data_IF_753010430621
#
_entry.id   IF_753010430621
#
_cell.length_a   1.000
_cell.length_b   1.000
_cell.length_c   1.000
_cell.angle_alpha   90.00
_cell.angle_beta   90.00
_cell.angle_gamma   90.00
#
_symmetry.space_group_name_H-M   'P 1'
#
loop_
_entity.id
_entity.type
_entity.pdbx_description
1 polymer ?
#
# COMPACT_ATOMS: atom_id res chain seq x y z
N UNK A 1 -4.85 -1.53 13.58
CA UNK A 1 -5.65 -1.73 14.64
C UNK A 1 -6.12 -3.07 14.67
N UNK A 2 -6.42 -3.83 16.13
CA UNK A 2 -6.33 -5.06 15.94
C UNK A 2 -8.01 -5.45 16.11
N UNK A 3 -8.20 -6.50 16.33
CA UNK A 3 -9.68 -7.35 16.39
C UNK A 3 -10.05 -6.69 17.78
N UNK A 4 -8.73 -6.42 18.73
CA UNK A 4 -9.37 -6.62 20.32
C UNK A 4 -9.64 -4.52 20.28
N UNK A 5 -9.34 -4.05 19.13
CA UNK A 5 -9.15 -2.42 18.96
C UNK A 5 -8.31 -1.54 19.50
N UNK A 6 -6.70 -2.15 19.90
CA UNK A 6 -5.62 -1.83 19.86
C UNK A 6 -5.02 -1.23 18.77
N UNK A 7 -4.49 -0.38 18.88
CA UNK A 7 -3.41 0.94 17.82
C UNK A 7 -2.48 0.48 17.86
N UNK A 8 -1.65 -0.01 16.98
CA UNK A 8 -0.31 -0.18 17.13
C UNK A 8 0.59 0.98 15.73
N UNK A 9 1.26 1.36 16.09
CA UNK A 9 1.75 2.15 15.11
C UNK A 9 3.09 1.55 15.64
N UNK A 10 3.67 0.70 14.14
CA UNK A 10 4.26 -0.02 13.78
C UNK A 10 5.59 0.85 12.93
N UNK A 11 6.67 1.24 12.66
CA UNK A 11 7.62 2.16 12.53
C UNK A 11 8.87 1.01 11.78
N UNK A 12 9.60 1.40 10.39
CA UNK A 12 10.34 0.43 9.91
C UNK A 12 11.75 1.48 9.83
N UNK A 13 13.19 0.88 9.98
CA UNK A 13 14.39 1.69 9.79
C UNK A 13 15.18 0.87 8.59
N UNK A 14 14.42 1.47 7.42
CA UNK A 14 15.73 1.03 6.05
C UNK A 14 17.00 1.37 5.82
N UNK A 15 17.50 2.11 7.08
CA UNK A 15 19.02 2.20 6.69
C UNK A 15 19.83 1.12 7.15
N UNK A 16 20.98 1.43 7.62
CA UNK A 16 22.12 0.70 8.15
C UNK A 16 21.89 -0.65 9.26
N UNK A 17 20.99 0.14 9.89
CA UNK A 17 20.01 -1.37 11.04
C UNK A 17 19.06 -0.92 10.82
N UNK A 18 18.77 -2.17 10.10
CA UNK A 18 17.38 -2.50 9.22
C UNK A 18 16.80 -3.19 10.88
N UNK A 19 15.39 -2.92 10.94
CA UNK A 19 14.86 -3.26 12.39
C UNK A 19 13.09 -2.09 12.24
N UNK A 20 12.70 -3.09 12.85
CA UNK A 20 11.08 -2.61 13.47
C UNK A 20 11.03 -1.88 14.88
N UNK A 21 10.06 -1.06 15.13
CA UNK A 21 9.68 -0.71 16.25
C UNK A 21 8.00 -0.75 16.28
N UNK A 22 7.63 -1.18 17.39
CA UNK A 22 6.05 -1.50 17.95
C UNK A 22 5.97 -0.60 18.71
N UNK A 23 4.76 0.19 18.67
CA UNK A 23 4.28 1.20 19.88
C UNK A 23 2.81 0.80 19.72
N UNK A 24 2.29 1.13 21.34
CA UNK A 24 0.90 0.76 21.26
C UNK A 24 1.08 1.52 22.80
N UNK A 25 -0.55 2.77 22.64
CA UNK A 25 -0.85 3.42 23.84
C UNK A 25 -0.16 2.25 25.52
N UNK A 26 0.00 3.25 26.38
CA UNK A 26 0.52 2.68 27.72
C UNK A 26 1.68 1.20 27.84
N UNK A 27 1.81 1.32 26.53
CA UNK A 27 2.90 -0.29 26.65
C UNK A 27 4.79 0.30 26.36
N UNK A 28 5.28 -0.34 26.63
CA UNK A 28 7.35 -0.14 26.35
C UNK A 28 7.10 -0.91 24.85
N UNK A 29 7.60 -0.08 24.47
CA UNK A 29 7.98 0.05 22.68
C UNK A 29 8.70 -1.27 22.34
N UNK A 30 8.60 -2.29 21.48
CA UNK A 30 8.97 -3.33 21.19
C UNK A 30 9.71 -3.15 20.20
N UNK A 31 11.22 -3.72 20.26
CA UNK A 31 12.08 -3.87 18.84
C UNK A 31 11.60 -4.85 17.86
N UNK A 32 12.16 -5.15 17.03
CA UNK A 32 11.26 -6.06 16.23
C UNK A 32 12.90 -6.15 15.13
N UNK A 33 13.64 -7.60 15.43
CA UNK A 33 14.91 -7.27 14.36
C UNK A 33 14.58 -9.09 13.51
N UNK A 34 15.99 -8.94 12.97
CA UNK A 34 15.77 -10.47 12.73
C UNK A 34 16.40 -11.54 12.89
N UNK A 35 16.06 -12.26 13.10
CA UNK A 35 16.19 -13.55 13.98
C UNK A 35 15.30 -13.92 15.08
N UNK A 36 14.77 -12.68 15.21
CA UNK A 36 13.43 -12.97 16.63
C UNK A 36 12.24 -13.67 16.44
N UNK A 37 11.76 -14.68 16.70
CA UNK A 37 10.72 -15.13 16.87
C UNK A 37 9.84 -14.01 16.59
N UNK A 38 8.54 -14.17 15.49
CA UNK A 38 7.64 -12.74 15.37
C UNK A 38 6.49 -12.53 16.08
N UNK A 39 6.73 -11.15 16.80
CA UNK A 39 5.52 -10.19 17.56
C UNK A 39 3.91 -10.69 17.19
N UNK A 40 3.84 -11.20 17.95
CA UNK A 40 1.95 -11.79 18.04
C UNK A 40 0.84 -10.46 19.13
N UNK A 41 0.49 -9.69 18.59
CA UNK A 41 -0.43 -9.05 19.37
C UNK A 41 -1.57 -9.17 18.58
N UNK A 42 -3.13 -9.77 19.46
CA UNK A 42 -4.20 -10.36 18.96
C UNK A 42 -4.03 -11.41 17.68
N UNK A 43 -4.80 -10.62 16.67
CA UNK A 43 -5.25 -11.26 15.27
C UNK A 43 -3.61 -10.76 14.45
N UNK A 44 -2.96 -9.81 14.89
CA UNK A 44 -1.87 -9.05 14.20
C UNK A 44 0.02 -9.37 14.35
N UNK A 45 0.35 -10.11 13.27
CA UNK A 45 1.81 -10.62 13.19
C UNK A 45 2.85 -9.88 12.91
N UNK A 46 3.70 -9.76 13.62
CA UNK A 46 4.93 -8.44 12.68
C UNK A 46 5.95 -9.29 12.68
N UNK A 47 6.80 -9.20 12.04
CA UNK A 47 8.18 -9.71 11.66
C UNK A 47 9.28 -9.08 11.27
N UNK A 48 10.69 -9.60 11.10
CA UNK A 48 11.78 -8.78 10.20
C UNK A 48 12.38 -9.95 10.06
N UNK A 49 12.21 -10.61 8.47
CA UNK A 49 12.89 -11.37 7.70
C UNK A 49 13.69 -11.53 6.31
N UNK A 50 14.73 -11.61 6.35
CA UNK A 50 15.82 -11.52 4.79
C UNK A 50 15.41 -9.35 5.05
N UNK A 51 15.85 -8.79 6.16
CA UNK A 51 15.38 -7.68 5.98
C UNK A 51 14.14 -6.45 5.53
N UNK A 52 13.23 -7.44 5.23
CA UNK A 52 12.01 -7.00 4.98
C UNK A 52 10.87 -7.50 6.44
N UNK A 53 10.50 -6.15 6.66
CA UNK A 53 9.06 -6.16 7.45
C UNK A 53 8.03 -6.21 7.33
N UNK A 54 7.39 -7.31 7.68
CA UNK A 54 5.73 -7.65 7.56
C UNK A 54 5.03 -7.56 8.60
N UNK A 55 3.87 -7.09 8.37
CA UNK A 55 2.70 -6.43 9.36
C UNK A 55 1.21 -7.22 8.56
N UNK A 56 0.98 -8.41 9.41
CA UNK A 56 0.29 -9.22 8.79
C UNK A 56 -1.22 -9.15 9.70
N UNK A 57 -2.20 -8.78 9.24
CA UNK A 57 -3.29 -8.99 9.99
C UNK A 57 -3.75 -10.15 9.82
N UNK A 58 -4.43 -11.41 10.74
CA UNK A 58 -4.39 -12.19 10.08
C UNK A 58 -6.15 -12.53 9.31
N UNK A 59 -5.83 -13.27 8.53
CA UNK A 59 -7.32 -13.24 7.62
C UNK A 59 -7.85 -11.57 6.72
N UNK A 60 -7.09 -10.82 6.39
CA UNK A 60 -7.15 -9.58 6.01
C UNK A 60 -6.02 -9.13 5.18
N UNK A 61 -4.55 -8.61 5.78
CA UNK A 61 -4.03 -7.48 4.94
C UNK A 61 -2.65 -8.52 5.32
N UNK A 62 -2.02 -8.48 4.08
CA UNK A 62 -0.43 -8.35 4.55
C UNK A 62 -0.04 -7.09 4.00
N UNK A 63 0.88 -6.83 4.78
CA UNK A 63 1.82 -5.14 4.37
C UNK A 63 3.68 -5.59 4.88
N UNK A 64 3.55 -5.39 3.57
CA UNK A 64 5.24 -5.33 3.61
C UNK A 64 6.28 -4.20 3.30
N UNK A 65 7.14 -4.23 3.96
CA UNK A 65 8.13 -2.72 3.63
C UNK A 65 10.03 -3.16 3.62
N UNK A 66 10.78 -3.22 2.87
CA UNK A 66 12.08 -3.79 2.40
C UNK A 66 12.70 -2.71 1.60
N UNK A 67 14.44 -2.63 2.08
CA UNK A 67 14.68 -1.54 1.46
C UNK A 67 15.51 -2.30 -0.03
N UNK A 68 15.13 -1.66 -1.24
CA UNK A 68 15.69 -2.26 -2.76
C UNK A 68 16.66 -0.91 -3.02
N UNK A 69 17.51 -1.60 -3.94
CA UNK A 69 18.62 -0.99 -4.59
C UNK A 69 17.75 0.15 -5.62
N UNK A 70 18.47 1.58 -5.17
CA UNK A 70 17.60 2.67 -6.41
C UNK A 70 18.44 2.28 -7.84
N UNK A 71 17.27 1.99 -8.44
CA UNK A 71 17.64 2.05 -10.19
C UNK A 71 18.44 3.37 -10.89
N UNK A 72 19.73 3.37 -10.93
CA UNK A 72 20.82 4.08 -11.35
C UNK A 72 21.18 4.72 -10.05
N UNK A 73 21.75 3.81 -9.09
CA UNK A 73 21.80 4.91 -7.86
C UNK A 73 23.94 5.76 -7.75
N UNK A 74 24.30 5.31 -9.05
CA UNK A 74 25.18 5.72 -8.80
C UNK A 74 24.95 7.19 -9.61
N UNK A 75 24.09 7.60 -10.11
CA UNK A 75 23.96 8.99 -10.69
C UNK A 75 23.90 9.87 -9.59
N UNK A 76 24.60 11.28 -9.59
CA UNK A 76 24.81 12.42 -8.60
C UNK A 76 23.45 12.60 -7.60
N UNK A 77 22.68 12.60 -8.18
CA UNK A 77 21.47 13.02 -7.63
C UNK A 77 20.43 11.86 -6.90
N UNK A 78 20.66 10.71 -7.04
CA UNK A 78 20.66 9.23 -6.22
C UNK A 78 21.78 8.47 -6.09
N UNK A 79 22.63 9.03 -5.43
CA UNK A 79 23.78 8.44 -4.80
C UNK A 79 23.56 8.49 -3.31
N UNK A 80 23.47 7.43 -2.63
CA UNK A 80 23.36 7.33 -1.00
C UNK A 80 21.82 7.26 -1.06
N UNK A 81 20.81 7.47 -2.12
CA UNK A 81 19.41 7.23 -1.75
C UNK A 81 19.18 5.48 -1.61
N UNK A 82 18.50 5.31 -1.26
CA UNK A 82 17.56 3.94 -1.04
C UNK A 82 15.89 3.88 -1.23
N UNK A 83 15.78 2.71 -2.21
CA UNK A 83 14.29 2.78 -2.22
C UNK A 83 13.76 1.78 -1.23
N UNK A 84 12.52 2.56 -0.53
CA UNK A 84 11.46 1.90 -0.30
C UNK A 84 10.80 1.06 -0.92
N UNK A 85 10.83 -0.25 -1.08
CA UNK A 85 9.60 -0.84 -1.56
C UNK A 85 8.59 -0.97 -0.67
N UNK A 86 7.48 -1.07 -1.32
CA UNK A 86 6.05 -1.33 -0.27
C UNK A 86 5.11 -2.61 -0.88
N UNK A 87 4.81 -3.28 -0.31
CA UNK A 87 3.69 -4.30 -0.48
C UNK A 87 2.16 -4.52 -0.27
N UNK A 88 1.63 -4.51 -0.27
CA UNK A 88 0.09 -4.87 -0.12
C UNK A 88 -0.18 -5.92 -0.41
N UNK A 89 -0.93 -7.31 0.25
CA UNK A 89 -1.40 -8.48 -0.06
C UNK A 89 -2.49 -8.54 0.77
N UNK A 90 -3.92 -8.74 -0.31
CA UNK A 90 -5.02 -9.09 0.35
C UNK A 90 -5.10 -10.30 0.43
N UNK A 91 -4.91 -11.08 2.08
CA UNK A 91 -5.09 -12.75 2.54
C UNK A 91 -6.71 -13.46 2.48
N UNK A 92 -7.54 -12.49 1.81
CA UNK A 92 -8.54 -12.51 1.77
C UNK A 92 -9.44 -12.24 0.06
N UNK A 93 -10.69 -12.61 0.17
CA UNK A 93 -11.52 -12.26 -0.90
C UNK A 93 -11.99 -10.59 -0.78
N UNK A 94 -11.11 -9.59 -1.51
CA UNK A 94 -10.97 -8.45 -1.25
C UNK A 94 -12.32 -7.28 -1.91
N UNK A 95 -12.76 -8.28 -3.28
CA UNK A 95 -13.66 -7.69 -3.77
C UNK A 95 -15.10 -7.84 -3.09
N UNK A 96 -15.11 -8.90 -2.24
CA UNK A 96 -16.64 -8.79 -1.81
C UNK A 96 -16.73 -8.62 -0.63
N UNK A 97 -15.39 -7.49 0.09
CA UNK A 97 -15.49 -7.10 1.19
C UNK A 97 -16.61 -6.30 1.75
N UNK A 98 -17.48 -6.87 2.24
CA UNK A 98 -18.32 -6.13 3.10
C UNK A 98 -17.97 -4.04 2.90
N UNK A 99 -16.99 -3.90 3.72
CA UNK A 99 -16.07 -2.76 3.05
C UNK A 99 -14.90 -2.59 2.18
N UNK A 100 -15.64 -2.69 0.86
CA UNK A 100 -15.09 -2.61 -0.31
C UNK A 100 -13.85 -1.58 -0.29
N UNK A 101 -12.39 -2.08 -0.68
CA UNK A 101 -11.63 -1.37 -0.38
C UNK A 101 -11.63 0.32 -1.27
N UNK A 102 -10.88 0.97 -0.39
CA UNK A 102 -11.14 2.41 -1.36
C UNK A 102 -9.44 3.09 -0.86
N UNK A 103 -9.09 3.74 -1.66
CA UNK A 103 -7.72 4.95 -1.73
C UNK A 103 -7.05 4.78 -3.09
N UNK A 104 -5.85 5.07 -3.06
CA UNK A 104 -5.11 4.65 -4.17
C UNK A 104 -5.23 3.75 -5.12
N UNK A 105 -4.23 2.36 -4.08
CA UNK A 105 -4.58 0.58 -4.68
C UNK A 105 -5.48 -0.16 -4.01
N UNK A 106 -6.65 0.50 -3.04
CA UNK A 106 -7.79 -0.12 -2.91
C UNK A 106 -8.96 -0.37 -3.70
N UNK A 107 -8.85 0.44 -4.36
CA UNK A 107 -9.74 1.04 -5.48
C UNK A 107 -10.13 -0.24 -6.56
N UNK A 108 -8.90 -1.01 -6.79
CA UNK A 108 -9.08 -1.99 -7.97
C UNK A 108 -9.35 -3.08 -7.55
N UNK A 109 -9.67 -3.17 -6.08
CA UNK A 109 -10.68 -4.32 -5.33
C UNK A 109 -12.49 -4.40 -5.34
N UNK A 110 -12.87 -4.32 -6.91
CA UNK A 110 -14.36 -4.05 -6.87
C UNK A 110 -14.70 -4.93 -7.81
N UNK A 111 -14.33 -6.10 -8.12
CA UNK A 111 -15.11 -7.44 -8.20
C UNK A 111 -15.37 -7.07 -10.24
N UNK A 112 -15.01 -6.21 -10.40
CA UNK A 112 -15.82 -5.59 -12.15
C UNK A 112 -14.61 -6.26 -13.32
N UNK A 113 -13.59 -7.07 -12.69
CA UNK A 113 -12.45 -6.97 -13.37
C UNK A 113 -11.79 -6.35 -14.90
N UNK A 114 -12.31 -5.17 -14.41
CA UNK A 114 -11.85 -3.52 -15.67
C UNK A 114 -10.87 -3.05 -14.72
N UNK A 115 -9.96 -2.98 -15.52
CA UNK A 115 -8.96 -1.46 -15.38
C UNK A 115 -9.43 -0.70 -15.87
N UNK A 116 -8.34 0.61 -15.68
CA UNK A 116 -9.03 2.05 -16.29
C UNK A 116 -7.42 2.40 -16.25
N UNK A 117 -7.18 3.07 -17.65
CA UNK A 117 -5.95 3.27 -17.47
C UNK A 117 -5.88 4.94 -17.67
N UNK A 118 -5.53 5.72 -16.38
CA UNK A 118 -5.18 7.45 -16.43
C UNK A 118 -4.62 8.11 -17.10
N UNK A 119 -4.87 9.27 -17.51
CA UNK A 119 -4.22 10.30 -18.09
C UNK A 119 -2.50 10.17 -17.65
N UNK A 120 -1.56 10.29 -18.96
CA UNK A 120 -0.16 10.28 -18.64
C UNK A 120 0.42 11.23 -18.73
N UNK A 121 1.25 11.38 -18.23
CA UNK A 121 2.17 13.13 -18.58
C UNK A 121 2.92 12.82 -20.01
N UNK A 122 3.37 13.75 -20.89
CA UNK A 122 3.62 13.59 -21.89
C UNK A 122 5.45 14.34 -21.79
N UNK A 123 5.64 14.77 -20.99
CA UNK A 123 6.89 15.19 -20.36
C UNK A 123 7.70 14.31 -20.23
N UNK A 124 8.76 13.77 -21.01
CA UNK A 124 10.05 12.44 -21.12
C UNK A 124 11.22 13.18 -20.68
N UNK A 125 11.08 14.60 -19.80
CA UNK A 125 12.36 14.84 -19.73
C UNK A 125 13.39 14.50 -18.23
N UNK A 126 14.23 14.48 -18.29
CA UNK A 126 14.92 13.87 -16.98
C UNK A 126 14.69 13.97 -15.49
N UNK A 127 14.10 15.52 -15.72
CA UNK A 127 13.12 15.88 -14.45
C UNK A 127 12.00 16.83 -14.95
N UNK A 128 10.71 16.07 -14.59
CA UNK A 128 9.68 16.67 -14.81
C UNK A 128 8.45 17.01 -13.74
N UNK A 129 7.56 17.59 -13.28
CA UNK A 129 7.08 17.56 -12.87
C UNK A 129 5.40 16.85 -13.48
N UNK A 130 4.98 15.84 -12.59
CA UNK A 130 3.55 15.38 -12.93
C UNK A 130 2.66 16.28 -12.47
N UNK A 131 1.87 16.35 -13.97
CA UNK A 131 0.62 17.32 -14.19
C UNK A 131 -0.92 16.02 -14.32
N UNK A 132 -0.43 15.13 -14.70
CA UNK A 132 -1.43 13.88 -15.15
C UNK A 132 -2.13 13.51 -13.90
N UNK A 133 -1.28 13.14 -12.92
CA UNK A 133 -1.18 12.48 -11.66
C UNK A 133 -2.40 11.06 -12.18
N UNK A 134 -2.79 10.27 -13.04
CA UNK A 134 -3.15 9.53 -13.22
C UNK A 134 -4.60 9.66 -12.98
N UNK A 135 -5.14 10.59 -13.49
CA UNK A 135 -6.51 11.56 -13.22
C UNK A 135 -7.67 10.24 -14.47
N UNK A 136 -8.96 10.36 -13.75
CA UNK A 136 -9.73 9.04 -14.56
C UNK A 136 -9.40 7.85 -14.67
N UNK A 137 -8.32 6.93 -14.06
CA UNK A 137 -8.46 5.94 -13.51
C UNK A 137 -8.68 5.51 -12.30
N UNK A 138 -8.61 6.77 -11.19
CA UNK A 138 -9.15 6.61 -10.20
C UNK A 138 -10.37 7.22 -9.55
N UNK A 139 -11.07 7.23 -8.34
CA UNK A 139 -12.11 7.66 -8.51
C UNK A 139 -11.74 9.32 -7.52
N UNK A 140 -12.37 10.64 -8.35
CA UNK A 140 -12.34 11.71 -7.71
C UNK A 140 -11.27 11.99 -8.89
N UNK A 141 -10.25 12.97 -8.00
CA UNK A 141 -8.95 13.95 -8.37
C UNK A 141 -7.88 13.36 -7.06
N UNK A 142 -6.69 13.50 -7.21
CA UNK A 142 -5.69 13.20 -6.46
C UNK A 142 -5.82 14.44 -4.94
N UNK A 143 -6.32 15.34 -5.58
CA UNK A 143 -6.78 16.41 -3.96
C UNK A 143 -7.21 15.57 -3.16
N UNK A 144 -8.44 14.92 -3.59
CA UNK A 144 -9.56 14.27 -3.08
C UNK A 144 -8.49 12.92 -1.84
N UNK A 145 -7.71 12.63 -2.37
CA UNK A 145 -6.52 11.78 -1.40
C UNK A 145 -5.20 12.42 -0.70
N UNK A 146 -5.90 13.50 -0.54
CA UNK A 146 -4.83 14.17 0.33
C UNK A 146 -5.20 13.99 1.96
N UNK A 147 -4.01 13.73 3.01
CA UNK A 147 -4.03 13.53 4.66
C UNK A 147 -3.70 14.89 4.69
N UNK A 148 -4.67 15.22 5.99
CA UNK A 148 -3.82 16.56 6.53
C UNK A 148 -2.91 16.18 7.39
N UNK A 149 -2.17 15.39 7.92
CA UNK A 149 -1.04 14.77 8.73
C UNK A 149 -0.71 13.49 8.54
N UNK A 150 0.57 12.80 8.46
CA UNK A 150 0.71 12.10 8.75
C UNK A 150 0.41 11.18 9.38
N UNK A 151 -0.26 9.77 9.49
CA UNK A 151 -0.99 9.13 9.90
C UNK A 151 -2.79 9.61 10.05
N UNK A 152 -3.08 10.87 9.37
CA UNK A 152 -4.26 11.15 9.31
C UNK A 152 -5.22 9.58 8.16
N UNK A 153 -6.35 9.45 9.05
CA UNK A 153 -7.12 8.50 8.44
C UNK A 153 -8.54 9.16 7.90
N UNK A 154 -8.40 10.61 8.10
CA UNK A 154 -9.98 11.21 7.25
C UNK A 154 -9.58 11.49 5.78
N UNK A 155 -9.87 11.52 4.98
CA UNK A 155 -9.91 11.93 3.99
C UNK A 155 -11.25 11.32 2.68
N UNK A 156 -11.93 12.42 1.82
CA UNK A 156 -13.20 11.65 1.00
C UNK A 156 -13.20 10.47 1.02
N UNK A 157 -12.58 9.41 0.57
CA UNK A 157 -12.88 7.84 0.20
C UNK A 157 -12.46 7.49 1.78
N UNK A 158 -12.39 7.58 2.95
CA UNK A 158 -11.89 6.68 3.86
C UNK A 158 -12.58 6.19 4.19
N UNK A 159 -12.27 4.80 4.95
CA UNK A 159 -13.06 3.49 4.82
C UNK A 159 -12.63 2.74 6.55
N UNK A 160 -11.46 3.79 6.79
CA UNK A 160 -10.64 3.00 8.22
C UNK A 160 -11.88 2.60 9.59
N UNK A 161 -13.07 3.10 9.81
CA UNK A 161 -14.23 3.14 10.56
C UNK A 161 -15.65 2.61 9.69
N UNK A 162 -15.19 2.23 8.83
CA UNK A 162 -16.93 2.20 8.04
C UNK A 162 -17.31 0.66 8.36
N UNK A 163 -18.41 0.76 8.60
CA UNK A 163 -18.95 -0.82 8.72
C UNK A 163 -19.42 -1.36 7.44
N UNK A 164 -19.80 -0.71 6.62
CA UNK A 164 -19.97 -1.02 5.50
C UNK A 164 -19.56 -0.19 3.85
N UNK A 165 -19.16 -0.40 3.22
CA UNK A 165 -18.88 0.70 1.66
C UNK A 165 -19.41 -0.31 0.58
N UNK A 166 -19.54 0.46 -0.47
CA UNK A 166 -19.13 0.14 -1.86
C UNK A 166 -18.35 0.14 -2.60
N UNK A 167 -17.71 -0.65 -3.73
CA UNK A 167 -16.95 -0.77 -4.27
C UNK A 167 -17.16 1.09 -5.34
N UNK A 168 -15.57 0.61 -6.02
CA UNK A 168 -15.86 2.49 -6.73
C UNK A 168 -16.39 2.38 -7.82
N UNK A 169 -17.63 2.91 -8.10
CA UNK A 169 -18.06 3.55 -9.35
C UNK A 169 -16.99 4.04 -10.56
N UNK A 170 -16.84 2.77 -11.21
CA UNK A 170 -16.51 2.62 -12.69
C UNK A 170 -17.19 3.77 -13.68
N UNK A 171 -18.44 4.01 -13.35
CA UNK A 171 -19.10 5.01 -14.73
C UNK A 171 -18.72 6.31 -14.43
N UNK A 172 -17.93 6.59 -13.22
CA UNK A 172 -17.26 8.13 -12.25
C UNK A 172 -15.80 8.18 -13.45
N UNK A 173 -14.92 7.23 -14.00
CA UNK A 173 -14.22 6.87 -14.34
C UNK A 173 -13.91 7.16 -15.49
N UNK A 174 -13.05 8.49 -16.10
CA UNK A 174 -12.69 8.64 -17.62
C UNK A 174 -11.49 8.22 -18.11
N UNK A 175 -10.75 7.55 -17.89
CA UNK A 175 -9.50 7.29 -18.57
C UNK A 175 -9.89 5.75 -19.26
N UNK A 176 -9.55 5.22 -19.93
CA UNK A 176 -9.44 4.00 -21.17
C UNK A 176 -9.68 2.83 -20.34
N UNK A 177 -10.81 2.53 -20.65
CA UNK A 177 -10.97 0.55 -19.73
C UNK A 177 -10.28 -0.21 -20.94
N UNK A 178 -9.67 -1.09 -20.07
CA UNK A 178 -9.06 -2.33 -20.36
C UNK A 178 -9.74 -3.52 -19.46
N UNK A 179 -9.88 -5.02 -20.07
CA UNK A 179 -10.29 -6.13 -19.00
C UNK A 179 -9.06 -6.55 -18.29
N UNK A 180 -8.76 -6.26 -17.15
CA UNK A 180 -7.80 -6.93 -15.70
C UNK A 180 -7.51 -7.90 -16.20
N UNK A 181 -6.25 -8.36 -15.93
CA UNK A 181 -6.51 -10.14 -16.06
C UNK A 181 -6.94 -10.20 -14.35
N UNK A 182 -7.87 -11.28 -14.52
CA UNK A 182 -8.60 -11.95 -13.05
C UNK A 182 -7.15 -11.84 -12.21
N UNK A 183 -7.25 -10.85 -11.01
CA UNK A 183 -6.58 -11.10 -9.67
C UNK A 183 -6.84 -12.54 -9.05
N UNK A 184 -5.23 -13.32 -8.89
CA UNK A 184 -5.39 -14.56 -8.38
C UNK A 184 -6.44 -14.23 -6.75
N UNK A 185 -7.00 -15.32 -6.27
CA UNK A 185 -7.99 -15.44 -4.95
C UNK A 185 -7.04 -14.30 -3.85
N UNK A 186 -5.53 -14.26 -4.20
CA UNK A 186 -4.64 -13.44 -3.21
C UNK A 186 -4.12 -12.15 -3.97
N UNK A 187 -4.65 -11.29 -3.98
CA UNK A 187 -4.38 -10.16 -5.18
C UNK A 187 -3.12 -9.33 -4.31
N UNK A 188 -2.25 -8.93 -5.23
CA UNK A 188 -0.77 -8.28 -4.50
C UNK A 188 -0.70 -6.90 -5.46
N UNK A 189 -0.86 -6.05 -4.82
CA UNK A 189 -0.49 -4.42 -5.46
C UNK A 189 0.83 -3.99 -4.43
N UNK A 190 1.82 -3.49 -5.45
CA UNK A 190 3.09 -2.87 -5.16
C UNK A 190 4.34 -2.79 -5.65
N UNK A 191 5.76 -1.62 -5.58
CA UNK A 191 6.18 -1.44 -6.24
C UNK A 191 6.74 -2.34 -7.65
N UNK A 192 6.46 -3.71 -7.57
CA UNK A 192 7.12 -4.84 -8.17
C UNK A 192 5.74 -5.51 -8.93
N UNK A 193 4.53 -4.81 -9.00
CA UNK A 193 3.96 -5.44 -10.83
C UNK A 193 4.57 -5.50 -11.72
N UNK A 194 6.23 -5.76 -11.55
CA UNK A 194 6.60 -5.96 -13.18
C UNK A 194 5.31 -7.10 -14.17
N UNK A 195 4.54 -6.30 -15.12
CA UNK A 195 4.10 -6.80 -16.03
C UNK A 195 5.44 -8.31 -16.13
N UNK A 196 4.66 -9.58 -16.31
CA UNK A 196 5.36 -10.88 -16.89
C UNK A 196 5.74 -10.13 -17.92
N UNK A 197 7.49 -10.04 -18.34
CA UNK A 197 7.88 -9.93 -19.78
C UNK A 197 7.40 -10.67 -20.71
N UNK A 198 6.78 -10.98 -21.52
CA UNK A 198 6.40 -10.97 -22.77
C UNK A 198 7.45 -11.48 -23.97
#
# INVERSE_FOLDING_TARGET
RTNAGRVLRVEYNATSKEGGVVHEEDHRAVRIRESQPPLLIDNTHIELVAKKLSVTIAGKWRLSAARAAFPFGNLPKNRNKQLLDIQVEALYDADHDKVAPHGIFGQGYDGDALGVNGKLDDDKSVESTTSAQAEGAIEGVWVDYKLASPFSTDFKYSRFDALSAKPRDVKKLSGELTVAPALSEHGVVGATDLPAIA
#
